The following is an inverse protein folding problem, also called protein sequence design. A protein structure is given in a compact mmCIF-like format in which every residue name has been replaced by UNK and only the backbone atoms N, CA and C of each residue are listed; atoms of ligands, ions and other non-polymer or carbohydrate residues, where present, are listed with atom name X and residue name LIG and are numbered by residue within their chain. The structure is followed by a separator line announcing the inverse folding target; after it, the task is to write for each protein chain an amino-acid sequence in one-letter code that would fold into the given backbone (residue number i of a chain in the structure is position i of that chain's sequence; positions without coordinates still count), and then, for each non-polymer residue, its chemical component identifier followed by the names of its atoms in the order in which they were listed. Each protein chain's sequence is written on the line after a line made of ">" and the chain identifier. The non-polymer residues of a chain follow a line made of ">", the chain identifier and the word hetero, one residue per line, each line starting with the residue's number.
data_IF_686376402478
#
_entry.id   IF_686376402478
#
_cell.length_a   1.000
_cell.length_b   1.000
_cell.length_c   1.000
_cell.angle_alpha   90.00
_cell.angle_beta   90.00
_cell.angle_gamma   90.00
#
_symmetry.space_group_name_H-M   'P 1'
#
loop_
_entity.id
_entity.type
_entity.pdbx_description
1 polymer ?
#
# COMPACT_ATOMS: atom_id res chain seq x y z
N UNK A 1 -0.94 3.31 -4.20
CA UNK A 1 -0.44 2.13 -4.14
C UNK A 1 0.91 1.75 -4.53
N UNK A 2 1.26 2.39 -6.03
CA UNK A 2 2.51 1.70 -6.25
C UNK A 2 3.54 2.61 -5.83
N UNK A 3 3.18 3.92 -5.70
CA UNK A 3 4.77 4.81 -4.96
C UNK A 3 4.73 4.59 -3.59
N UNK A 4 3.37 4.50 -3.05
CA UNK A 4 3.94 3.71 -1.47
C UNK A 4 5.02 2.28 -1.21
N UNK A 5 4.52 1.45 -2.84
CA UNK A 5 5.58 0.15 -2.63
C UNK A 5 7.18 0.63 -2.86
N UNK A 6 7.47 1.83 -3.82
CA UNK A 6 8.52 2.33 -3.97
C UNK A 6 9.19 2.93 -2.47
N UNK A 7 8.47 3.66 -1.77
CA UNK A 7 8.49 3.83 -0.45
C UNK A 7 9.64 2.71 0.00
N UNK A 8 8.72 1.86 0.55
CA UNK A 8 8.46 0.74 1.40
C UNK A 8 9.83 -0.50 0.97
N UNK A 9 9.84 -0.50 -0.51
CA UNK A 9 10.92 -1.41 -0.94
C UNK A 9 12.19 0.00 -0.76
N UNK A 10 12.62 1.06 -0.74
CA UNK A 10 13.28 1.64 -0.27
C UNK A 10 13.98 2.07 -1.84
N UNK A 11 13.39 2.15 -3.05
CA UNK A 11 13.70 2.96 -4.23
C UNK A 11 13.37 4.18 -4.56
N UNK A 12 13.07 5.04 -3.71
CA UNK A 12 13.14 6.46 -3.17
C UNK A 12 13.90 6.63 -2.33
N UNK A 13 15.23 7.01 -2.56
CA UNK A 13 15.89 7.96 -1.81
C UNK A 13 14.91 8.90 -0.90
N UNK A 14 14.68 8.26 0.42
CA UNK A 14 13.43 9.13 1.03
C UNK A 14 14.54 9.81 2.45
N UNK A 15 15.36 10.66 2.49
CA UNK A 15 16.20 11.26 3.87
C UNK A 15 14.91 11.13 5.06
N UNK A 16 13.31 11.08 4.87
CA UNK A 16 12.80 10.33 6.13
C UNK A 16 11.50 10.05 5.75
N UNK A 17 11.76 8.22 6.30
CA UNK A 17 10.58 7.85 6.19
C UNK A 17 9.50 8.98 6.64
N UNK A 18 8.29 8.90 5.36
CA UNK A 18 6.95 9.03 5.72
C UNK A 18 6.28 8.34 6.13
N UNK A 19 6.66 6.68 5.75
CA UNK A 19 5.65 5.85 6.50
C UNK A 19 6.38 4.91 7.66
N UNK A 20 5.88 4.29 8.30
CA UNK A 20 6.42 3.79 9.53
C UNK A 20 5.92 2.33 9.82
N UNK A 21 6.86 1.57 9.42
CA UNK A 21 6.35 -0.61 9.49
C UNK A 21 6.60 -0.74 10.86
N UNK A 22 5.21 -1.64 11.23
CA UNK A 22 4.90 -2.02 12.06
C UNK A 22 5.56 -3.54 12.64
N UNK A 23 5.70 -3.20 13.78
CA UNK A 23 7.21 -3.96 14.62
C UNK A 23 7.16 -5.48 14.44
N UNK A 24 5.38 -5.75 15.09
CA UNK A 24 5.05 -7.03 14.55
C UNK A 24 4.16 -7.55 13.57
N UNK A 25 4.41 -8.25 12.72
CA UNK A 25 3.07 -8.79 11.27
C UNK A 25 2.94 -10.20 12.45
N UNK A 26 2.25 -10.36 13.00
CA UNK A 26 1.46 -11.50 13.49
C UNK A 26 1.21 -12.20 12.73
N UNK A 27 1.18 -13.70 12.12
CA UNK A 27 1.19 -14.78 11.39
C UNK A 27 0.17 -14.65 10.33
N UNK A 28 -0.79 -13.97 10.37
CA UNK A 28 -1.60 -13.90 9.97
C UNK A 28 -2.26 -12.78 8.54
N UNK A 29 -0.92 -11.81 8.91
CA UNK A 29 -1.06 -10.69 8.08
C UNK A 29 0.29 -10.41 7.41
N UNK A 30 0.29 -9.86 6.30
CA UNK A 30 1.22 -9.40 5.86
C UNK A 30 2.81 -8.72 6.06
N UNK A 31 3.76 -9.15 5.97
CA UNK A 31 5.24 -8.71 6.64
C UNK A 31 5.34 -7.18 6.72
N UNK A 32 4.79 -6.17 5.78
CA UNK A 32 5.28 -4.97 5.13
C UNK A 32 3.97 -4.24 5.90
N UNK A 33 3.61 -4.82 6.78
CA UNK A 33 1.93 -3.37 7.49
C UNK A 33 2.79 -1.81 8.05
N UNK A 34 2.02 -1.21 7.71
CA UNK A 34 2.20 0.49 8.03
C UNK A 34 1.63 0.35 9.46
N UNK A 35 1.62 1.35 9.90
CA UNK A 35 1.18 2.26 11.22
C UNK A 35 0.37 2.82 10.48
N UNK A 36 -0.99 2.84 11.01
CA UNK A 36 -1.93 3.71 10.81
C UNK A 36 -1.80 4.87 11.70
N UNK A 37 -1.67 6.41 11.41
CA UNK A 37 -1.67 7.08 12.11
C UNK A 37 -2.79 7.84 12.57
N UNK A 38 -3.14 7.81 13.71
CA UNK A 38 -4.92 8.75 13.80
C UNK A 38 -4.38 10.14 14.57
N UNK A 39 -5.23 10.52 12.47
CA UNK A 39 -5.30 11.77 12.59
C UNK A 39 -7.05 12.35 13.41
N UNK A 40 -6.42 13.68 14.37
CA UNK A 40 -7.65 13.74 14.43
C UNK A 40 -8.54 15.00 14.12
N UNK A 41 -7.56 15.47 13.10
CA UNK A 41 -8.78 16.46 11.88
C UNK A 41 -8.80 15.91 10.52
N UNK A 42 -10.09 16.00 10.69
CA UNK A 42 -10.29 15.08 9.25
C UNK A 42 -9.84 15.79 8.10
N UNK A 43 -9.23 16.75 7.95
CA UNK A 43 -8.51 17.58 6.96
C UNK A 43 -7.14 16.05 6.59
N UNK A 44 -6.77 16.27 7.78
CA UNK A 44 -5.49 14.84 7.91
C UNK A 44 -6.10 13.56 7.52
N UNK A 45 -6.70 13.71 7.35
CA UNK A 45 -7.46 12.15 7.10
C UNK A 45 -7.47 12.01 5.39
N UNK A 46 -7.64 13.00 4.80
CA UNK A 46 -7.57 12.89 2.83
C UNK A 46 -5.93 13.07 2.65
N UNK A 47 -5.05 13.20 3.39
CA UNK A 47 -3.51 13.06 2.99
C UNK A 47 -3.13 11.88 3.17
N UNK A 48 -2.37 11.93 1.39
CA UNK A 48 -1.79 10.80 1.02
C UNK A 48 -1.61 9.51 1.94
N UNK A 49 -0.81 10.64 2.34
CA UNK A 49 0.04 9.26 4.35
C UNK A 49 -0.88 8.74 4.76
N UNK A 50 -1.92 8.72 5.09
CA UNK A 50 -3.31 8.11 5.72
C UNK A 50 -4.00 7.34 4.97
N UNK A 51 -4.75 7.47 3.77
CA UNK A 51 -5.41 7.18 3.05
C UNK A 51 -4.77 5.91 2.71
N UNK A 52 -3.71 5.78 2.06
CA UNK A 52 -2.58 4.95 1.56
C UNK A 52 -2.90 3.72 2.50
N UNK A 53 -2.44 3.50 4.06
CA UNK A 53 -2.02 3.28 5.00
C UNK A 53 -3.01 1.84 5.19
N UNK A 54 -4.24 2.54 4.78
CA UNK A 54 -5.42 0.99 4.74
C UNK A 54 -6.01 0.40 4.12
N UNK A 55 -5.72 0.99 2.74
CA UNK A 55 -5.37 -0.06 1.24
C UNK A 55 -4.32 -0.91 1.38
N UNK A 56 -2.93 -0.44 1.50
CA UNK A 56 -1.72 -1.32 1.95
C UNK A 56 -1.58 -2.68 2.65
N UNK A 57 -2.29 -2.07 3.75
CA UNK A 57 -2.41 -3.13 4.91
C UNK A 57 -3.88 -4.76 4.59
N UNK A 58 -4.06 -4.06 3.63
CA UNK A 58 -5.73 -5.13 3.52
C UNK A 58 -4.95 -6.03 2.42
N UNK A 59 -3.79 -5.65 1.39
CA UNK A 59 -3.19 -6.33 0.12
C UNK A 59 -2.66 -7.24 0.77
N UNK A 60 -2.36 -8.51 0.30
CA UNK A 60 -2.36 -10.20 0.40
C UNK A 60 -0.27 -10.27 0.17
N UNK A 61 0.14 -11.16 0.81
CA UNK A 61 1.41 -11.16 1.05
C UNK A 61 1.87 -10.99 -0.22
N UNK A 62 1.52 -12.13 -0.95
CA UNK A 62 1.52 -12.30 -2.60
C UNK A 62 2.33 -10.89 -3.38
N UNK A 63 1.15 -9.98 -3.58
CA UNK A 63 0.76 -8.89 -3.86
C UNK A 63 2.48 -7.85 -3.36
N UNK A 64 2.60 -7.86 -2.28
CA UNK A 64 3.26 -6.70 -1.11
C UNK A 64 4.79 -7.72 -1.15
N UNK A 65 4.90 -9.05 -1.70
CA UNK A 65 6.22 -9.70 -2.03
C UNK A 65 6.75 -9.48 -2.73
N UNK A 66 6.09 -9.04 -4.13
CA UNK A 66 6.56 -8.28 -5.38
C UNK A 66 8.16 -8.14 -5.53
N UNK A 67 8.88 -8.75 -6.67
CA UNK A 67 10.54 -8.42 -6.58
C UNK A 67 10.79 -7.41 -6.89
N UNK A 68 9.82 -6.41 -7.74
CA UNK A 68 10.19 -4.93 -8.31
C UNK A 68 8.24 -4.64 -8.42
N UNK A 69 8.60 -3.48 -8.98
CA UNK A 69 7.95 -2.33 -9.15
C UNK A 69 6.65 -2.86 -10.59
N UNK A 70 7.07 -3.42 -11.62
CA UNK A 70 6.59 -4.03 -12.36
C UNK A 70 5.48 -5.36 -11.75
N UNK A 71 6.23 -6.17 -11.42
CA UNK A 71 5.59 -7.38 -10.72
C UNK A 71 4.46 -7.02 -9.80
N UNK A 72 4.70 -5.69 -9.25
CA UNK A 72 3.74 -5.39 -8.09
C UNK A 72 2.74 -4.52 -8.49
N UNK A 73 2.75 -4.06 -10.03
CA UNK A 73 1.36 -3.33 -10.22
C UNK A 73 0.78 -4.83 -11.16
N UNK A 74 1.73 -5.95 -11.72
CA UNK A 74 0.59 -6.97 -12.72
C UNK A 74 -0.16 -7.81 -11.34
N UNK A 75 0.49 -7.90 -10.50
CA UNK A 75 -0.28 -8.43 -9.27
C UNK A 75 -1.07 -7.95 -8.43
N UNK A 76 -1.05 -6.37 -8.29
CA UNK A 76 -1.93 -5.27 -7.90
C UNK A 76 -3.20 -5.12 -8.80
N UNK A 77 -2.79 -5.00 -9.71
CA UNK A 77 -3.85 -5.72 -10.96
C UNK A 77 -5.31 -6.30 -11.10
N UNK A 78 -4.26 -7.71 -10.63
CA UNK A 78 -4.77 -8.92 -10.49
C UNK A 78 -5.60 -9.32 -8.86
N UNK A 79 -5.30 -8.68 -8.39
CA UNK A 79 -5.68 -8.99 -7.27
C UNK A 79 -7.09 -7.89 -6.97
N UNK A 80 -7.40 -6.74 -8.03
CA UNK A 80 -8.07 -5.95 -7.95
C UNK A 80 -9.00 -6.04 -9.13
N UNK A 81 -9.17 -6.61 -10.56
CA UNK A 81 -9.90 -7.20 -11.22
C UNK A 81 -10.56 -8.09 -10.13
N UNK A 82 -9.96 -8.95 -9.29
CA UNK A 82 -11.16 -9.65 -8.67
C UNK A 82 -12.07 -9.47 -7.65
N UNK A 83 -11.95 -8.05 -7.17
CA UNK A 83 -12.55 -7.08 -6.47
C UNK A 83 -13.01 -6.12 -7.20
N UNK A 84 -14.55 -6.42 -7.88
CA UNK A 84 -14.98 -5.50 -9.28
C UNK A 84 -15.77 -3.95 -8.20
N UNK A 85 -15.83 -3.98 -6.73
CA UNK A 85 -16.06 -2.87 -6.18
C UNK A 85 -15.22 -1.72 -6.04
N UNK A 86 -13.85 -2.19 -6.03
CA UNK A 86 -12.69 -1.49 -5.63
C UNK A 86 -11.49 -1.12 -7.10
N UNK A 87 -12.37 -1.32 -8.44
CA UNK A 87 -11.45 -1.12 -9.74
C UNK A 87 -12.51 -1.15 -10.68
N UNK A 88 -12.33 0.08 -11.48
CA UNK A 88 -13.07 0.42 -12.90
C UNK A 88 -12.11 0.58 -13.93
N UNK A 89 -11.90 -0.74 -14.55
CA UNK A 89 -11.16 -0.63 -15.53
C UNK A 89 -11.14 0.37 -16.52
N UNK A 90 -12.49 1.00 -16.88
CA UNK A 90 -13.06 2.05 -17.87
C UNK A 90 -12.05 3.21 -17.44
N UNK A 91 -11.95 3.86 -16.82
CA UNK A 91 -10.91 4.85 -16.25
C UNK A 91 -9.40 5.15 -17.15
N UNK A 92 -8.77 4.02 -17.69
CA UNK A 92 -7.91 4.14 -18.48
C UNK A 92 -7.99 4.22 -20.33
N UNK A 93 -8.95 4.58 -20.35
CA UNK A 93 -9.61 4.10 -21.94
C UNK A 93 -9.96 6.01 -22.40
#
# INVERSE_FOLDING_TARGET
>A
MVDLFKYVTGIYDASRPIFELAPNSNTRAHSKKLIKKRSRLGVRSNFFSERVVSGWNSLPESVVSAPNVNAFKNRLDAHWATHPAIYNPECYN
#
